data_IF_351265886903
#
_entry.id   IF_351265886903
#
_cell.length_a   1.000
_cell.length_b   1.000
_cell.length_c   1.000
_cell.angle_alpha   90.00
_cell.angle_beta   90.00
_cell.angle_gamma   90.00
#
_symmetry.space_group_name_H-M   'P 1'
#
loop_
_entity.id
_entity.type
_entity.pdbx_description
1 polymer ?
#
# COMPACT_ATOMS: atom_id res chain seq x y z
N UNK A 1 20.12 22.63 -4.21
CA UNK A 1 19.29 21.50 -4.70
C UNK A 1 19.94 20.61 -3.79
N UNK A 2 18.77 20.06 -3.01
CA UNK A 2 19.10 18.29 -2.15
C UNK A 2 18.11 17.55 -3.21
N UNK A 3 18.66 16.50 -3.80
CA UNK A 3 18.28 15.51 -4.70
C UNK A 3 17.33 14.63 -3.40
N UNK A 4 16.54 14.48 -4.07
CA UNK A 4 15.14 13.63 -2.76
C UNK A 4 16.07 12.55 -2.62
N UNK A 5 16.82 12.13 -3.34
CA UNK A 5 17.62 10.55 -2.70
C UNK A 5 18.26 10.36 -1.60
N UNK A 6 19.13 12.14 -1.52
CA UNK A 6 19.85 12.11 -0.58
C UNK A 6 18.88 12.49 1.24
N UNK A 7 17.98 13.38 0.67
CA UNK A 7 17.21 13.22 1.76
C UNK A 7 16.79 11.97 2.57
N UNK A 8 15.74 11.21 2.01
CA UNK A 8 15.67 9.72 1.93
C UNK A 8 16.52 8.63 3.01
N UNK A 9 17.90 8.84 2.10
CA UNK A 9 18.77 8.46 3.02
C UNK A 9 19.46 8.73 3.99
N UNK A 10 19.51 10.30 4.23
CA UNK A 10 19.30 10.80 5.20
C UNK A 10 18.33 10.27 6.15
N UNK A 11 17.10 10.28 6.58
CA UNK A 11 16.14 10.15 7.59
C UNK A 11 16.31 8.51 7.81
N UNK A 12 16.46 7.56 6.47
CA UNK A 12 16.75 6.28 6.78
C UNK A 12 17.84 5.35 7.51
N UNK A 13 19.03 5.89 7.60
CA UNK A 13 19.60 6.15 8.60
C UNK A 13 19.66 6.48 10.01
N UNK A 14 19.19 8.03 9.89
CA UNK A 14 18.65 7.77 11.30
C UNK A 14 17.42 7.60 11.71
N UNK A 15 16.34 6.21 11.10
CA UNK A 15 15.42 5.83 11.65
C UNK A 15 16.11 4.45 11.88
N UNK A 16 17.58 3.93 11.80
CA UNK A 16 18.21 2.80 11.73
C UNK A 16 17.49 2.16 10.93
N UNK A 17 16.93 2.38 9.66
CA UNK A 17 16.46 1.12 8.80
C UNK A 17 17.12 0.97 7.35
N UNK A 18 18.31 0.38 8.25
CA UNK A 18 19.66 -0.21 7.16
C UNK A 18 18.82 -0.74 6.00
N UNK A 19 19.22 -1.10 5.11
CA UNK A 19 18.63 -1.59 3.51
C UNK A 19 17.85 -1.14 3.01
N UNK A 20 16.79 -0.23 3.97
CA UNK A 20 15.14 0.34 3.45
C UNK A 20 15.49 1.32 2.05
N UNK A 21 14.58 1.16 1.02
CA UNK A 21 14.58 1.95 -0.25
C UNK A 21 13.09 2.96 0.11
N UNK A 22 12.87 3.75 -1.31
CA UNK A 22 11.86 4.62 -1.38
C UNK A 22 11.01 3.60 -1.59
N UNK A 23 11.31 2.90 -2.19
CA UNK A 23 10.18 1.50 -3.08
C UNK A 23 9.55 0.81 -1.62
N UNK A 24 10.79 0.22 -0.64
CA UNK A 24 9.94 -0.02 0.58
C UNK A 24 9.21 0.74 1.31
N UNK A 25 9.55 1.64 1.28
CA UNK A 25 8.29 2.91 1.47
C UNK A 25 6.66 2.83 1.15
N UNK A 26 6.93 2.86 -0.36
CA UNK A 26 5.97 3.36 -1.14
C UNK A 26 4.93 1.68 -0.73
N UNK A 27 6.06 0.76 -1.04
CA UNK A 27 5.25 -0.66 -0.72
C UNK A 27 4.18 -0.95 0.74
N UNK A 28 5.29 -0.03 1.73
CA UNK A 28 4.44 -0.62 3.47
C UNK A 28 3.10 0.67 3.27
N UNK A 29 3.27 1.75 2.37
CA UNK A 29 1.99 2.91 2.26
C UNK A 29 0.91 2.06 1.73
N UNK A 30 1.33 1.22 0.61
CA UNK A 30 0.32 0.12 -0.38
C UNK A 30 -0.35 -0.58 0.51
N UNK A 31 0.39 -1.13 1.32
CA UNK A 31 -0.30 -2.46 2.10
C UNK A 31 -1.44 -1.58 3.58
N UNK A 32 -0.85 -0.11 4.15
CA UNK A 32 -1.24 -0.15 4.94
C UNK A 32 -2.89 1.18 4.64
N UNK A 33 -2.64 1.22 3.62
CA UNK A 33 -4.00 1.92 2.42
C UNK A 33 -5.19 1.15 1.96
N UNK A 34 -4.35 -0.40 1.91
CA UNK A 34 -5.24 -0.98 1.18
C UNK A 34 -6.63 -1.61 1.97
N UNK A 35 -6.15 -1.56 3.70
CA UNK A 35 -7.31 -1.87 4.60
C UNK A 35 -8.50 -1.20 4.58
N UNK A 36 -8.30 0.43 3.94
CA UNK A 36 -9.13 1.17 4.23
C UNK A 36 -9.58 1.76 2.58
N UNK A 37 -9.13 1.41 1.59
CA UNK A 37 -9.47 2.53 0.21
C UNK A 37 -9.23 1.50 -0.44
N UNK A 38 -10.59 1.47 -0.98
CA UNK A 38 -11.25 1.13 -2.18
C UNK A 38 -10.06 0.95 -3.52
N UNK A 39 -9.54 -0.41 -3.67
CA UNK A 39 -8.23 -0.64 -4.76
C UNK A 39 -8.07 0.14 -5.94
N UNK A 40 -9.72 0.44 -6.62
CA UNK A 40 -9.08 1.68 -7.87
C UNK A 40 -8.62 2.93 -7.51
N UNK A 41 -8.96 3.31 -6.55
CA UNK A 41 -8.55 4.75 -5.58
C UNK A 41 -6.92 4.16 -5.18
N UNK A 42 -6.68 3.38 -4.81
CA UNK A 42 -5.08 2.66 -4.33
C UNK A 42 -4.75 2.70 -5.39
N UNK A 43 -4.58 2.81 -6.46
CA UNK A 43 -4.30 2.43 -7.63
C UNK A 43 -3.93 4.04 -8.29
N UNK A 44 -4.44 4.58 -7.99
CA UNK A 44 -4.64 5.85 -8.74
C UNK A 44 -4.00 6.62 -7.38
N UNK A 45 -3.93 6.73 -6.49
CA UNK A 45 -3.15 6.85 -5.03
C UNK A 45 -1.24 6.55 -5.79
N UNK A 46 -1.22 5.77 -6.01
CA UNK A 46 -0.27 4.84 -5.83
C UNK A 46 0.55 5.36 -7.69
N UNK A 47 0.09 5.68 -8.85
CA UNK A 47 -0.14 5.90 -9.99
C UNK A 47 0.12 4.64 -10.81
N UNK A 48 -0.46 3.64 -10.76
CA UNK A 48 -0.66 2.21 -10.89
C UNK A 48 -1.38 2.68 -12.15
N UNK A 49 -0.94 2.28 -13.74
CA UNK A 49 -1.74 2.12 -14.75
C UNK A 49 -2.81 0.88 -15.13
N UNK A 50 -2.19 -0.11 -14.01
CA UNK A 50 -3.00 -1.43 -13.89
C UNK A 50 -3.21 -2.03 -12.71
N UNK A 51 -4.47 -2.70 -12.36
CA UNK A 51 -5.14 -2.43 -11.24
C UNK A 51 -4.60 -3.94 -10.83
N UNK A 52 -4.18 -4.80 -11.76
CA UNK A 52 -3.08 -6.04 -11.08
C UNK A 52 -1.85 -5.43 -10.24
N UNK A 53 -1.10 -4.83 -10.94
CA UNK A 53 -0.46 -4.44 -9.91
C UNK A 53 -0.61 -3.83 -8.59
N UNK A 54 -1.50 -3.04 -8.25
CA UNK A 54 -2.17 -2.79 -7.21
C UNK A 54 -2.79 -3.66 -6.21
N UNK A 55 -3.37 -4.88 -7.01
CA UNK A 55 -3.81 -6.43 -6.00
C UNK A 55 -2.65 -6.84 -5.27
N UNK A 56 -1.62 -6.39 -5.45
CA UNK A 56 -0.40 -7.27 -4.52
C UNK A 56 -0.61 -6.52 -2.74
N UNK A 57 -1.37 -5.36 -2.66
CA UNK A 57 -1.78 -4.73 -1.52
C UNK A 57 -2.92 -5.54 -1.25
N UNK A 58 -3.32 -6.00 -1.83
CA UNK A 58 -4.68 -6.64 -1.06
C UNK A 58 -5.11 -8.07 -1.24
N UNK A 59 -4.50 -8.40 0.34
CA UNK A 59 -4.96 -10.18 0.83
C UNK A 59 -6.85 -9.98 1.20
N UNK A 60 -7.34 -10.43 0.09
CA UNK A 60 -8.94 -11.04 0.44
C UNK A 60 -8.23 -12.52 1.68
N UNK A 61 -8.98 -12.73 2.67
CA UNK A 61 -8.69 -13.63 3.58
C UNK A 61 -10.34 -14.05 3.22
N UNK A 62 -10.24 -15.51 3.13
CA UNK A 62 -11.60 -15.75 3.70
C UNK A 62 -12.61 -15.67 4.15
N UNK A 63 -12.46 -14.92 5.53
CA UNK A 63 -13.07 -14.42 6.64
C UNK A 63 -13.61 -13.01 6.42
N UNK A 64 -12.61 -12.23 5.24
CA UNK A 64 -12.97 -10.98 4.81
C UNK A 64 -14.33 -11.54 3.65
N UNK A 65 -14.33 -12.41 2.72
CA UNK A 65 -15.20 -12.64 1.74
C UNK A 65 -16.28 -13.18 2.17
N UNK A 66 -16.70 -14.10 3.81
CA UNK A 66 -17.64 -14.26 4.28
C UNK A 66 -18.58 -12.63 4.84
N UNK A 67 -17.62 -11.95 5.42
CA UNK A 67 -18.08 -10.78 6.58
C UNK A 67 -18.96 -10.16 5.22
N UNK A 68 -18.16 -9.91 3.92
CA UNK A 68 -18.57 -9.40 3.07
C UNK A 68 -20.66 -9.97 2.22
N UNK A 69 -20.51 -10.99 2.36
CA UNK A 69 -21.32 -12.08 2.09
C UNK A 69 -22.72 -11.74 2.91
N UNK A 70 -22.40 -11.74 4.60
CA UNK A 70 -23.49 -11.29 5.35
C UNK A 70 -24.05 -10.36 5.26
N UNK A 71 -23.33 -9.11 5.10
CA UNK A 71 -23.67 -8.26 4.68
C UNK A 71 -24.47 -7.68 3.70
N UNK A 72 -24.52 -8.21 2.49
CA UNK A 72 -25.18 -8.46 1.46
C UNK A 72 -26.91 -9.05 1.58
N UNK A 73 -26.48 -10.00 2.65
CA UNK A 73 -27.78 -10.93 3.02
C UNK A 73 -28.71 -10.62 4.09
N UNK A 74 -28.20 -9.38 4.77
CA UNK A 74 -29.10 -8.86 5.35
C UNK A 74 -29.66 -7.21 4.99
N UNK A 75 -29.23 -6.74 4.00
CA UNK A 75 -30.14 -5.65 3.29
C UNK A 75 -30.86 -6.13 2.51
#
# INVERSE_FOLDING_TARGET
MLHIPHILQKYIRLAKLEGFSAHDLRHRFGYVMAERTPLHRLAQIMGHDNLNTTMIYVRATQEDLQGEVEKIAWN
#
